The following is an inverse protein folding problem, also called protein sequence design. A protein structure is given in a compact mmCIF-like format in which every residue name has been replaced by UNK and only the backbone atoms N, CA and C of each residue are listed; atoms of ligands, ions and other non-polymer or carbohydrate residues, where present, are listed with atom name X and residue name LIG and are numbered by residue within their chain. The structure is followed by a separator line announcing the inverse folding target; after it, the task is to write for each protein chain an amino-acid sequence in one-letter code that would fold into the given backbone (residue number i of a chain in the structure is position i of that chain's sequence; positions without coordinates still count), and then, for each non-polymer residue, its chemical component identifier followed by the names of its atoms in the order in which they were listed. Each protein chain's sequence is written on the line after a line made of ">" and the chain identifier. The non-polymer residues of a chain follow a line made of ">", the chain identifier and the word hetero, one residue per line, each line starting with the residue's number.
data_IF_630457573674
#
_entry.id   IF_630457573674
#
_cell.length_a   1.000
_cell.length_b   1.000
_cell.length_c   1.000
_cell.angle_alpha   90.00
_cell.angle_beta   90.00
_cell.angle_gamma   90.00
#
_symmetry.space_group_name_H-M   'P 1'
#
loop_
_entity.id
_entity.type
_entity.pdbx_description
1 polymer ?
#
# COMPACT_ATOMS: atom_id res chain seq x y z
N UNK A 1 -13.31 -23.49 -7.08
CA UNK A 1 -11.71 -23.83 -7.19
C UNK A 1 -11.17 -25.11 -7.70
N UNK A 2 -12.12 -25.72 -7.21
CA UNK A 2 -11.33 -27.14 -8.14
C UNK A 2 -11.33 -27.78 -9.63
N UNK A 3 -12.63 -26.55 -10.27
CA UNK A 3 -12.63 -27.35 -11.63
C UNK A 3 -11.56 -26.41 -12.30
N UNK A 4 -10.80 -25.68 -12.01
CA UNK A 4 -9.89 -25.01 -13.04
C UNK A 4 -8.14 -25.12 -13.15
N UNK A 5 -7.81 -26.73 -11.88
CA UNK A 5 -6.19 -27.01 -11.50
C UNK A 5 -5.94 -25.91 -10.35
N UNK A 6 -6.91 -25.80 -9.60
CA UNK A 6 -6.44 -24.53 -8.92
C UNK A 6 -5.41 -23.26 -8.85
N UNK A 7 -5.71 -22.71 -10.43
CA UNK A 7 -5.75 -21.45 -10.62
C UNK A 7 -6.76 -20.50 -10.71
N UNK A 8 -6.28 -19.34 -10.10
CA UNK A 8 -7.28 -18.13 -9.93
C UNK A 8 -7.17 -17.02 -11.57
N UNK A 9 -8.65 -17.07 -11.88
CA UNK A 9 -8.32 -16.41 -13.17
C UNK A 9 -9.00 -15.30 -12.78
N UNK A 10 -7.42 -14.18 -13.29
CA UNK A 10 -7.41 -12.49 -13.09
C UNK A 10 -8.25 -11.72 -13.95
N UNK A 11 -8.77 -10.55 -13.72
CA UNK A 11 -8.95 -9.50 -14.73
C UNK A 11 -8.57 -8.67 -13.90
N UNK A 12 -8.09 -7.70 -15.20
CA UNK A 12 -6.99 -6.13 -14.41
C UNK A 12 -7.88 -4.89 -15.42
N UNK A 13 -8.18 -4.10 -13.90
CA UNK A 13 -8.77 -2.84 -14.13
C UNK A 13 -7.73 -1.86 -14.13
N UNK A 14 -7.58 -0.94 -15.24
CA UNK A 14 -6.32 -0.10 -15.84
C UNK A 14 -4.87 -0.74 -16.03
N UNK A 15 -4.75 0.36 -16.89
CA UNK A 15 -3.33 -0.45 -18.07
C UNK A 15 -2.39 0.74 -17.62
N UNK A 16 -2.19 0.87 -16.73
CA UNK A 16 -0.94 1.58 -16.51
C UNK A 16 0.41 0.71 -15.62
N UNK A 17 1.19 1.24 -15.46
CA UNK A 17 2.18 0.69 -15.16
C UNK A 17 2.87 -0.13 -14.01
N UNK A 18 1.87 0.18 -12.84
CA UNK A 18 1.72 -0.31 -11.73
C UNK A 18 0.69 -1.93 -12.01
N UNK A 19 0.19 -1.95 -13.24
CA UNK A 19 -0.66 -3.01 -13.53
C UNK A 19 0.11 -3.81 -14.43
N UNK A 20 1.33 -3.18 -14.90
CA UNK A 20 2.84 -4.20 -15.23
C UNK A 20 3.51 -4.83 -14.65
N UNK A 21 3.35 -4.10 -13.37
CA UNK A 21 4.53 -4.53 -11.94
C UNK A 21 3.97 -5.71 -11.49
N UNK A 22 2.95 -5.80 -11.20
CA UNK A 22 1.46 -6.51 -10.29
C UNK A 22 1.60 -7.68 -11.11
N UNK A 23 1.39 -7.66 -12.26
CA UNK A 23 1.43 -8.84 -13.57
C UNK A 23 2.42 -9.69 -13.35
N UNK A 24 3.63 -8.62 -13.58
CA UNK A 24 5.19 -9.78 -13.65
C UNK A 24 5.16 -10.24 -12.03
N UNK A 25 5.11 -9.84 -11.17
CA UNK A 25 5.10 -10.10 -9.55
C UNK A 25 4.25 -11.79 -9.51
N UNK A 26 3.09 -11.40 -10.04
CA UNK A 26 1.86 -12.59 -10.02
C UNK A 26 2.57 -13.88 -10.29
N UNK A 27 2.77 -13.49 -11.88
CA UNK A 27 3.13 -14.23 -12.49
C UNK A 27 4.06 -15.14 -12.36
N UNK A 28 5.43 -15.03 -11.16
CA UNK A 28 6.01 -15.88 -10.70
C UNK A 28 4.74 -17.10 -9.58
N UNK A 29 3.73 -17.08 -9.61
CA UNK A 29 3.04 -17.85 -8.61
C UNK A 29 2.64 -18.69 -9.69
N UNK A 30 2.20 -20.08 -9.48
CA UNK A 30 1.73 -20.80 -10.88
C UNK A 30 0.14 -20.99 -10.72
N UNK A 31 -0.27 -20.57 -9.52
CA UNK A 31 -1.92 -20.22 -9.65
C UNK A 31 -2.87 -19.28 -10.28
N UNK A 32 -1.17 -18.16 -10.83
CA UNK A 32 -1.98 -16.98 -11.19
C UNK A 32 -2.40 -17.24 -12.44
N UNK A 33 -3.35 -16.81 -13.04
CA UNK A 33 -3.93 -16.90 -14.45
C UNK A 33 -4.43 -15.42 -15.17
N UNK A 34 -3.73 -14.72 -16.02
CA UNK A 34 -4.19 -13.40 -16.71
C UNK A 34 -5.37 -13.73 -17.75
N UNK A 35 -6.17 -13.58 -17.61
CA UNK A 35 -8.06 -13.99 -17.95
C UNK A 35 -8.17 -12.79 -19.00
N UNK A 36 -8.10 -11.45 -18.53
CA UNK A 36 -9.14 -10.18 -19.05
C UNK A 36 -8.41 -9.00 -18.92
N UNK A 37 -8.83 -8.28 -19.72
CA UNK A 37 -8.01 -6.51 -19.10
C UNK A 37 -9.17 -5.71 -19.49
N UNK A 38 -10.21 -4.74 -18.78
CA UNK A 38 -10.85 -3.70 -18.64
C UNK A 38 -10.03 -2.42 -19.12
N UNK A 39 -10.57 -1.53 -20.26
CA UNK A 39 -10.63 -0.38 -20.33
C UNK A 39 -11.64 0.65 -20.73
N UNK A 40 -11.79 1.29 -20.96
CA UNK A 40 -12.43 2.45 -20.89
C UNK A 40 -12.48 2.48 -22.68
N UNK A 41 -11.31 2.41 -23.54
CA UNK A 41 -11.26 2.09 -24.95
C UNK A 41 -10.53 1.14 -25.30
N UNK A 42 -11.23 0.90 -26.22
CA UNK A 42 -11.51 -0.86 -27.07
C UNK A 42 -9.55 -0.53 -27.40
N UNK A 43 -9.09 0.44 -28.04
CA UNK A 43 -7.79 0.26 -28.52
C UNK A 43 -6.66 0.06 -27.45
N UNK A 44 -6.62 0.93 -26.31
CA UNK A 44 -5.67 0.50 -25.29
C UNK A 44 -6.49 -0.84 -24.52
N UNK A 45 -6.96 -1.60 -24.85
CA UNK A 45 -7.62 -2.83 -24.00
C UNK A 45 -6.90 -3.59 -25.03
N UNK A 46 -6.94 -3.46 -26.20
CA UNK A 46 -5.94 -4.62 -27.27
C UNK A 46 -4.65 -4.68 -27.18
N UNK A 47 -4.15 -3.83 -26.74
CA UNK A 47 -2.62 -3.20 -26.65
C UNK A 47 -2.28 -3.55 -25.52
N UNK A 48 -2.57 -3.19 -24.30
CA UNK A 48 -2.01 -3.80 -23.52
C UNK A 48 -2.75 -5.21 -23.58
N UNK A 49 -3.26 -5.76 -23.71
CA UNK A 49 -3.91 -7.50 -23.95
C UNK A 49 -2.99 -7.90 -24.96
N UNK A 50 -2.51 -7.45 -25.58
CA UNK A 50 -1.15 -8.20 -26.93
C UNK A 50 -0.04 -7.88 -25.97
N UNK A 51 -0.34 -6.85 -25.08
CA UNK A 51 1.32 -6.56 -24.72
C UNK A 51 1.41 -8.11 -23.83
N UNK A 52 0.91 -8.48 -22.85
CA UNK A 52 0.49 -9.15 -21.49
C UNK A 52 -0.41 -10.56 -22.16
N UNK A 53 -0.12 -11.00 -23.44
CA UNK A 53 -1.21 -12.02 -24.17
C UNK A 53 -2.02 -12.22 -23.07
N UNK A 54 -3.09 -11.37 -22.98
CA UNK A 54 -4.38 -11.63 -22.42
C UNK A 54 -5.27 -11.92 -23.71
N UNK A 55 -6.04 -13.31 -23.11
CA UNK A 55 -7.12 -13.45 -24.02
C UNK A 55 -8.30 -12.82 -24.30
N UNK A 56 -8.81 -12.45 -23.76
CA UNK A 56 -9.88 -11.33 -23.27
C UNK A 56 -10.26 -9.96 -22.96
N UNK A 57 -10.62 -9.06 -24.08
CA UNK A 57 -10.88 -7.63 -23.73
C UNK A 57 -11.92 -7.07 -23.24
N UNK A 58 -12.11 -6.08 -22.50
CA UNK A 58 -13.99 -5.72 -22.02
C UNK A 58 -13.52 -3.96 -22.25
N UNK A 59 -14.89 -2.99 -22.63
CA UNK A 59 -14.71 -1.95 -22.35
C UNK A 59 -16.00 -1.90 -21.33
N UNK A 60 -16.71 -2.61 -20.97
CA UNK A 60 -17.26 -2.61 -20.22
C UNK A 60 -17.34 -3.56 -18.72
N UNK A 61 -17.04 -2.36 -17.57
CA UNK A 61 -16.50 -3.12 -16.29
C UNK A 61 -17.74 -4.49 -15.89
N UNK A 62 -18.92 -3.76 -16.16
CA UNK A 62 -19.92 -4.52 -15.68
C UNK A 62 -19.91 -6.08 -16.65
N UNK A 63 -19.86 -5.76 -17.49
CA UNK A 63 -19.22 -7.32 -18.99
C UNK A 63 -18.57 -8.26 -18.03
N UNK A 64 -17.47 -7.34 -17.96
CA UNK A 64 -16.40 -7.94 -17.01
C UNK A 64 -16.53 -8.53 -15.98
N UNK A 65 -17.48 -8.25 -14.93
CA UNK A 65 -17.29 -8.93 -13.39
C UNK A 65 -18.57 -9.52 -13.85
N UNK A 66 -19.76 -9.50 -15.06
CA UNK A 66 -20.62 -10.96 -15.05
C UNK A 66 -19.82 -12.17 -15.62
N UNK A 67 -18.58 -11.71 -16.41
CA UNK A 67 -17.94 -12.54 -17.25
C UNK A 67 -17.93 -13.75 -16.01
N UNK A 68 -18.12 -15.24 -16.60
CA UNK A 68 -17.51 -16.43 -15.75
C UNK A 68 -16.35 -16.72 -16.16
N UNK A 69 -15.65 -16.22 -16.89
CA UNK A 69 -14.26 -16.40 -17.35
C UNK A 69 -13.00 -16.14 -15.95
N UNK A 70 -13.60 -15.18 -15.16
CA UNK A 70 -12.61 -14.11 -14.00
C UNK A 70 -13.08 -14.67 -12.42
N UNK A 71 -11.91 -15.44 -11.75
CA UNK A 71 -12.91 -15.41 -10.54
C UNK A 71 -12.27 -13.92 -9.68
N UNK A 72 -11.39 -13.31 -10.06
CA UNK A 72 -10.64 -11.92 -9.02
C UNK A 72 -10.60 -10.91 -10.56
N UNK A 73 -11.18 -9.84 -9.64
CA UNK A 73 -9.77 -8.53 -10.12
C UNK A 73 -8.76 -7.93 -9.40
N UNK A 74 -8.12 -7.55 -10.48
CA UNK A 74 -7.46 -6.34 -9.92
C UNK A 74 -7.43 -4.96 -10.49
N UNK A 75 -7.64 -3.97 -9.44
CA UNK A 75 -8.08 -2.49 -9.52
C UNK A 75 -6.87 -1.51 -9.35
N UNK A 76 -6.47 -1.00 -10.82
CA UNK A 76 -5.43 0.53 -10.88
C UNK A 76 -6.17 0.96 -11.18
N UNK A 77 -7.39 1.54 -11.24
CA UNK A 77 -7.69 2.94 -11.63
C UNK A 77 -7.46 4.01 -10.65
N UNK A 78 -7.98 5.61 -11.57
CA UNK A 78 -7.66 6.39 -10.77
C UNK A 78 -8.62 6.23 -9.20
N UNK A 79 -7.91 6.86 -7.94
CA UNK A 79 -8.14 6.27 -6.52
C UNK A 79 -9.79 6.62 -6.51
N UNK A 80 -10.64 7.43 -7.27
CA UNK A 80 -11.69 7.64 -6.59
C UNK A 80 -13.03 6.88 -7.32
N UNK A 81 -12.27 5.82 -8.03
CA UNK A 81 -13.21 4.92 -8.99
C UNK A 81 -13.07 3.43 -8.04
N UNK A 82 -11.82 3.41 -6.87
CA UNK A 82 -11.63 2.22 -6.33
C UNK A 82 -12.97 1.51 -5.94
N UNK A 83 -14.29 2.25 -4.53
CA UNK A 83 -14.62 1.59 -4.18
C UNK A 83 -15.90 1.50 -5.24
N UNK A 84 -16.28 2.36 -5.86
CA UNK A 84 -17.58 1.88 -6.82
C UNK A 84 -17.16 0.12 -7.52
N UNK A 85 -15.91 0.52 -8.62
CA UNK A 85 -15.33 -0.66 -9.13
C UNK A 85 -15.35 -1.99 -8.47
N UNK A 86 -14.70 -2.00 -7.07
CA UNK A 86 -14.84 -2.81 -6.31
C UNK A 86 -15.85 -3.25 -5.78
N UNK A 87 -16.83 -2.24 -5.30
CA UNK A 87 -18.06 -2.73 -5.28
C UNK A 87 -19.21 -3.77 -6.22
N UNK A 88 -18.65 -3.34 -7.05
CA UNK A 88 -19.54 -3.90 -8.80
C UNK A 88 -19.14 -5.20 -9.02
N UNK A 89 -17.69 -5.41 -9.09
CA UNK A 89 -17.26 -6.75 -9.11
C UNK A 89 -17.72 -7.65 -7.73
N UNK A 90 -17.59 -7.19 -6.62
CA UNK A 90 -18.08 -7.99 -5.59
C UNK A 90 -19.52 -8.71 -5.69
N UNK A 91 -20.01 -7.67 -5.96
CA UNK A 91 -21.75 -7.93 -6.29
C UNK A 91 -21.64 -9.04 -7.49
N UNK A 92 -20.87 -9.07 -8.14
CA UNK A 92 -21.17 -10.48 -9.15
C UNK A 92 -20.02 -11.48 -8.79
N UNK A 93 -19.95 -11.46 -7.73
CA UNK A 93 -19.09 -12.36 -7.06
C UNK A 93 -17.19 -12.46 -7.16
N UNK A 94 -16.99 -11.93 -7.55
CA UNK A 94 -15.30 -11.66 -7.44
C UNK A 94 -14.34 -11.48 -6.41
N UNK A 95 -13.56 -11.92 -6.24
CA UNK A 95 -12.66 -11.06 -4.98
C UNK A 95 -12.03 -9.94 -5.75
N UNK A 96 -11.72 -8.97 -4.71
CA UNK A 96 -10.88 -8.06 -5.23
C UNK A 96 -9.44 -7.61 -4.53
N UNK A 97 -8.71 -7.46 -5.29
CA UNK A 97 -7.65 -6.97 -5.00
C UNK A 97 -7.16 -5.20 -5.60
N UNK A 98 -7.37 -4.26 -4.50
CA UNK A 98 -7.50 -3.00 -5.32
C UNK A 98 -6.25 -2.41 -4.83
N UNK A 99 -5.68 -1.54 -5.60
CA UNK A 99 -4.77 -0.78 -5.27
C UNK A 99 -4.87 0.51 -3.88
N UNK A 100 -3.93 0.76 -3.63
CA UNK A 100 -3.54 1.76 -2.65
C UNK A 100 -3.91 3.14 -3.40
N UNK A 101 -4.24 4.04 -2.52
CA UNK A 101 -5.13 4.51 -1.37
C UNK A 101 -6.67 3.39 -2.00
N UNK A 102 -6.77 2.54 -0.42
CA UNK A 102 -8.01 1.87 -1.33
C UNK A 102 -9.43 2.40 -1.64
N UNK A 103 -9.70 3.55 -0.60
CA UNK A 103 -11.17 4.41 -1.50
C UNK A 103 -10.01 6.10 -1.00
N UNK A 104 -11.28 6.93 -1.38
CA UNK A 104 -11.11 8.17 -1.11
C UNK A 104 -11.16 8.61 0.15
N UNK A 105 -12.57 7.82 0.98
CA UNK A 105 -12.53 8.29 2.21
C UNK A 105 -13.08 6.64 3.05
N UNK A 106 -13.06 6.77 4.58
CA UNK A 106 -13.41 6.25 5.57
C UNK A 106 -15.11 5.67 5.33
N UNK A 107 -15.92 6.55 4.73
CA UNK A 107 -17.16 5.49 4.03
C UNK A 107 -17.54 4.62 3.23
N UNK A 108 -16.09 5.32 2.10
CA UNK A 108 -16.08 4.33 1.23
C UNK A 108 -15.80 2.93 1.30
N UNK A 109 -14.52 2.82 2.35
CA UNK A 109 -13.95 1.49 3.11
C UNK A 109 -14.70 1.10 3.71
N UNK A 110 -15.95 1.40 4.57
CA UNK A 110 -17.07 1.18 5.28
C UNK A 110 -17.81 -0.39 4.16
N UNK A 111 -18.24 0.53 3.19
CA UNK A 111 -19.09 0.11 2.26
C UNK A 111 -18.41 -0.88 1.52
N UNK A 112 -17.15 -0.66 1.23
CA UNK A 112 -16.63 -2.07 0.68
C UNK A 112 -16.52 -3.36 1.66
N UNK A 113 -15.83 -2.64 2.49
CA UNK A 113 -15.96 -4.05 3.73
C UNK A 113 -17.26 -4.76 3.77
N UNK A 114 -17.98 -4.01 4.35
CA UNK A 114 -19.99 -4.65 4.01
C UNK A 114 -19.97 -5.01 2.49
N UNK A 115 -19.55 -4.69 1.84
CA UNK A 115 -19.86 -5.73 -0.06
C UNK A 115 -19.51 -6.64 0.43
N UNK A 116 -17.92 -6.85 0.34
CA UNK A 116 -17.27 -8.19 0.74
C UNK A 116 -17.82 -8.69 1.59
N UNK A 117 -18.78 -8.53 2.56
CA UNK A 117 -19.05 -9.42 3.67
C UNK A 117 -20.27 -10.22 3.12
N UNK A 118 -21.06 -9.28 2.50
CA UNK A 118 -22.51 -9.47 1.76
C UNK A 118 -22.55 -10.36 0.83
N UNK A 119 -21.22 -10.82 -0.18
CA UNK A 119 -21.40 -11.18 -1.25
C UNK A 119 -20.22 -12.44 -1.18
N UNK A 120 -19.71 -12.51 0.33
CA UNK A 120 -19.16 -13.91 0.50
C UNK A 120 -17.67 -13.98 -0.55
N UNK A 121 -16.88 -12.45 -0.65
CA UNK A 121 -15.88 -12.51 -1.54
C UNK A 121 -15.21 -11.75 -0.89
N UNK A 122 -13.93 -12.47 -1.00
CA UNK A 122 -12.00 -11.64 -0.43
C UNK A 122 -12.00 -10.11 -1.04
N UNK A 123 -11.92 -8.89 -0.35
CA UNK A 123 -11.42 -8.14 -0.45
C UNK A 123 -9.87 -7.52 0.53
N UNK A 124 -8.82 -7.24 -0.59
CA UNK A 124 -8.06 -6.92 0.35
C UNK A 124 -7.03 -5.33 -0.83
N UNK A 125 -6.72 -4.75 0.30
CA UNK A 125 -5.84 -3.79 -0.13
C UNK A 125 -4.38 -3.94 -0.76
N UNK A 126 -4.01 -3.56 -1.69
CA UNK A 126 -2.18 -3.50 -2.44
C UNK A 126 -1.65 -2.72 -1.50
N UNK A 127 -1.70 -3.13 -0.26
CA UNK A 127 -0.59 -2.59 0.61
C UNK A 127 0.76 -3.14 0.96
N UNK A 128 1.76 -3.71 -0.25
CA UNK A 128 2.77 -4.48 0.21
C UNK A 128 3.84 -4.36 0.89
N UNK A 129 4.45 -3.18 1.45
CA UNK A 129 5.30 -3.45 2.54
C UNK A 129 4.94 -3.77 3.70
N UNK A 130 3.69 -4.22 4.59
CA UNK A 130 3.41 -4.87 4.95
C UNK A 130 3.59 -6.33 5.13
N UNK A 131 3.40 -6.80 4.46
CA UNK A 131 3.13 -8.50 3.65
C UNK A 131 4.78 -8.41 3.48
N UNK A 132 5.77 -8.07 3.92
CA UNK A 132 7.70 -8.12 3.40
C UNK A 132 7.98 -8.66 4.83
N UNK A 133 9.11 -9.81 4.09
CA UNK A 133 9.57 -10.54 5.12
C UNK A 133 10.34 -9.22 6.55
N UNK A 134 10.80 -8.25 5.64
CA UNK A 134 11.26 -7.58 6.32
C UNK A 134 10.47 -6.88 7.72
N UNK A 135 9.04 -6.29 7.04
CA UNK A 135 8.25 -6.06 7.93
C UNK A 135 7.42 -7.52 9.25
N UNK A 136 7.45 -8.23 9.00
CA UNK A 136 7.57 -9.33 9.55
C UNK A 136 8.49 -9.17 10.71
N UNK A 137 9.88 -8.92 10.26
CA UNK A 137 10.90 -8.83 11.50
C UNK A 137 10.51 -7.78 11.89
N UNK A 138 10.38 -6.96 11.50
CA UNK A 138 9.88 -5.67 12.67
C UNK A 138 8.60 -6.00 13.65
N UNK A 139 7.76 -7.05 13.27
CA UNK A 139 7.13 -7.22 13.87
C UNK A 139 7.31 -8.23 15.11
N UNK A 140 7.94 -9.29 14.77
CA UNK A 140 8.39 -9.93 15.54
C UNK A 140 9.72 -9.68 16.55
N UNK A 141 9.73 -8.87 16.30
CA UNK A 141 11.33 -8.00 17.41
C UNK A 141 10.63 -6.75 17.99
N UNK A 142 9.07 -6.28 17.88
CA UNK A 142 8.75 -5.37 19.03
C UNK A 142 8.76 -5.96 20.67
N UNK A 143 8.70 -6.84 20.77
CA UNK A 143 8.86 -7.47 22.00
C UNK A 143 10.66 -7.21 22.89
N UNK A 144 11.44 -6.93 22.43
CA UNK A 144 12.44 -6.65 22.48
C UNK A 144 12.19 -4.78 22.78
N UNK A 145 11.47 -4.26 22.24
CA UNK A 145 11.74 -2.99 22.64
C UNK A 145 11.56 -2.55 24.33
N UNK A 146 10.84 -3.48 24.92
CA UNK A 146 10.03 -3.22 26.01
C UNK A 146 8.94 -1.99 25.72
N UNK A 147 8.88 -1.34 26.68
CA UNK A 147 7.63 -0.12 26.42
C UNK A 147 7.70 0.21 25.24
N UNK A 148 7.07 0.53 24.51
CA UNK A 148 7.08 1.12 22.93
C UNK A 148 6.59 2.61 23.39
N UNK A 149 7.68 3.55 23.10
CA UNK A 149 7.47 4.93 23.57
C UNK A 149 6.91 6.04 22.54
N UNK A 150 7.62 5.12 21.40
CA UNK A 150 7.31 6.50 20.11
C UNK A 150 7.44 5.45 18.21
N UNK A 151 6.90 5.87 17.67
CA UNK A 151 7.19 5.84 15.95
C UNK A 151 7.37 6.52 15.57
N UNK A 152 7.93 6.45 14.51
CA UNK A 152 8.53 7.46 13.44
C UNK A 152 8.83 7.32 12.52
N UNK A 153 8.03 7.59 11.54
CA UNK A 153 8.00 7.37 10.08
C UNK A 153 8.08 8.30 8.86
N UNK A 154 8.88 8.77 7.87
CA UNK A 154 9.11 9.18 6.89
C UNK A 154 9.10 8.89 5.47
N UNK A 155 8.39 9.55 4.73
CA UNK A 155 8.30 9.62 3.09
C UNK A 155 7.97 10.52 2.72
N UNK A 156 9.71 11.28 2.35
CA UNK A 156 9.26 12.15 1.26
C UNK A 156 10.13 11.85 -0.06
N UNK A 157 9.28 11.93 -1.19
CA UNK A 157 10.17 12.20 -2.34
C UNK A 157 9.40 12.94 -3.15
N UNK A 158 10.60 14.20 -3.66
CA UNK A 158 10.48 14.88 -4.94
C UNK A 158 9.39 14.33 -6.23
N UNK A 159 8.56 14.42 -6.62
CA UNK A 159 7.75 13.86 -7.33
C UNK A 159 8.39 14.46 -8.87
N UNK A 160 8.44 13.68 -9.46
CA UNK A 160 8.82 13.75 -11.09
C UNK A 160 7.88 14.71 -11.89
N UNK A 161 6.05 14.87 -11.62
CA UNK A 161 5.63 15.77 -11.89
C UNK A 161 5.27 17.04 -11.20
N UNK A 162 6.06 17.35 -10.26
CA UNK A 162 5.94 18.70 -9.38
C UNK A 162 6.81 19.81 -10.33
N UNK A 163 7.43 19.42 -11.30
CA UNK A 163 8.54 20.41 -12.07
C UNK A 163 7.14 21.15 -13.29
N UNK A 164 6.03 20.03 -13.31
CA UNK A 164 4.91 20.63 -14.14
C UNK A 164 4.26 21.37 -13.63
N UNK A 165 3.93 20.91 -12.22
CA UNK A 165 3.28 21.40 -12.04
C UNK A 165 3.51 23.44 -11.59
N UNK A 166 4.92 23.03 -11.20
CA UNK A 166 5.37 24.51 -10.97
C UNK A 166 5.42 25.07 -12.32
N UNK A 167 5.38 24.50 -13.90
CA UNK A 167 4.93 25.48 -14.72
C UNK A 167 4.09 25.47 -14.95
N UNK A 168 2.54 25.41 -14.22
CA UNK A 168 1.06 25.42 -14.21
C UNK A 168 0.60 24.18 -14.93
N UNK A 169 1.11 23.29 -15.24
CA UNK A 169 0.39 21.85 -15.55
C UNK A 169 0.27 21.16 -14.14
N UNK A 170 -1.05 20.83 -14.34
CA UNK A 170 -1.65 20.18 -12.76
C UNK A 170 -2.11 19.05 -13.52
N UNK A 171 -0.88 17.98 -13.44
CA UNK A 171 -1.04 16.33 -13.47
C UNK A 171 -2.10 15.90 -12.60
N UNK A 172 -1.97 14.42 -12.96
CA UNK A 172 -3.36 14.00 -11.64
C UNK A 172 -2.73 13.38 -10.55
N UNK A 173 -0.92 13.48 -10.06
CA UNK A 173 -0.99 13.71 -9.25
C UNK A 173 -1.32 14.29 -8.03
N UNK A 174 -1.78 15.84 -8.36
CA UNK A 174 -1.50 17.30 -7.87
C UNK A 174 -2.86 17.08 -8.03
N UNK A 175 -4.41 16.61 -8.54
CA UNK A 175 -5.50 16.37 -8.26
C UNK A 175 -6.50 16.01 -7.70
N UNK A 176 -6.77 16.79 -6.74
CA UNK A 176 -7.70 16.33 -5.22
C UNK A 176 -9.38 15.52 -5.96
N UNK A 177 -9.64 16.08 -6.93
CA UNK A 177 -10.92 15.73 -8.13
C UNK A 177 -10.72 14.06 -8.35
N UNK A 178 -9.64 14.03 -8.36
CA UNK A 178 -9.29 12.32 -8.37
C UNK A 178 -8.35 11.08 -7.37
N UNK A 179 -8.93 11.99 -6.27
CA UNK A 179 -8.55 11.39 -4.54
C UNK A 179 -7.53 11.37 -4.60
N UNK A 180 -6.20 12.32 -5.44
CA UNK A 180 -4.97 12.18 -5.40
C UNK A 180 -4.06 13.35 -3.96
N UNK A 181 -2.84 13.19 -3.58
CA UNK A 181 -2.52 14.56 -2.82
C UNK A 181 -1.15 13.52 -2.17
N UNK A 182 -0.05 14.19 -1.57
CA UNK A 182 0.60 13.78 -1.35
C UNK A 182 0.58 12.52 0.28
N UNK A 183 -0.26 12.62 1.13
CA UNK A 183 -1.15 11.73 1.89
C UNK A 183 -1.64 10.49 1.55
N UNK A 184 -2.47 11.14 0.23
CA UNK A 184 -3.05 9.20 -0.41
C UNK A 184 -1.58 9.14 -1.26
N UNK A 185 -1.42 9.21 -1.48
CA UNK A 185 -0.14 8.36 -2.54
C UNK A 185 1.39 7.76 -2.03
N UNK A 186 1.53 9.00 -0.81
CA UNK A 186 2.88 8.14 -0.20
C UNK A 186 2.50 8.20 1.13
N UNK A 187 1.61 9.25 2.18
CA UNK A 187 1.97 9.64 3.37
C UNK A 187 1.28 8.11 4.07
N UNK A 188 -0.20 7.10 3.05
CA UNK A 188 -0.12 6.35 3.13
C UNK A 188 0.92 5.17 3.74
N UNK A 189 1.87 5.30 3.15
CA UNK A 189 3.03 4.00 3.65
C UNK A 189 3.56 4.60 5.09
N UNK A 190 3.06 5.43 5.78
CA UNK A 190 3.77 6.25 7.15
C UNK A 190 2.65 5.73 8.01
N UNK A 191 1.29 5.52 7.43
CA UNK A 191 0.49 5.75 8.27
C UNK A 191 -0.01 4.06 8.29
N UNK A 192 -0.39 3.40 7.51
CA UNK A 192 -0.91 2.09 7.19
C UNK A 192 -0.05 1.26 7.80
N UNK A 193 1.35 0.99 8.06
CA UNK A 193 2.26 0.00 8.96
C UNK A 193 1.89 0.28 10.63
N UNK A 194 2.03 1.72 11.11
CA UNK A 194 1.88 2.30 12.06
C UNK A 194 0.63 1.63 12.59
N UNK A 195 -1.08 1.74 11.99
CA UNK A 195 -1.79 1.10 12.19
C UNK A 195 -1.98 -0.15 12.21
N UNK A 196 -1.30 -0.48 11.44
CA UNK A 196 -1.09 -2.24 11.82
C UNK A 196 -0.12 -2.51 12.38
N UNK A 197 0.88 -2.04 13.07
CA UNK A 197 1.39 -2.39 14.64
C UNK A 197 1.04 -1.93 16.20
N UNK A 198 -0.05 -0.93 15.93
CA UNK A 198 -0.36 -0.30 17.12
C UNK A 198 -1.64 -0.26 16.77
N UNK A 199 -2.70 -0.59 16.33
CA UNK A 199 -3.95 -0.28 16.01
C UNK A 199 -4.26 1.31 15.66
N UNK A 200 -5.63 1.77 16.46
CA UNK A 200 -6.25 3.09 15.68
C UNK A 200 -5.86 4.04 17.40
N UNK A 201 -5.02 5.04 16.71
CA UNK A 201 -4.73 6.01 17.55
C UNK A 201 -6.03 6.69 18.29
N UNK A 202 -6.11 7.36 19.54
CA UNK A 202 -7.09 8.33 20.41
C UNK A 202 -7.08 9.56 19.66
N UNK A 203 -6.21 10.58 19.22
CA UNK A 203 -6.00 11.60 18.65
C UNK A 203 -5.36 11.83 17.65
N UNK A 204 -5.54 12.78 16.37
CA UNK A 204 -4.70 13.10 15.44
C UNK A 204 -4.68 14.53 15.50
N UNK A 205 -3.83 15.00 15.22
CA UNK A 205 -2.90 16.68 14.84
C UNK A 205 -2.05 16.36 13.85
N UNK A 206 -2.89 17.22 12.71
CA UNK A 206 -2.09 17.29 11.39
C UNK A 206 -1.96 18.83 11.09
N UNK A 207 -0.70 19.24 10.23
CA UNK A 207 -0.43 20.48 9.26
C UNK A 207 0.02 20.05 8.38
N UNK A 208 0.20 21.06 7.00
CA UNK A 208 0.50 20.57 5.88
C UNK A 208 0.56 21.91 5.22
N UNK A 209 1.66 21.89 3.24
CA UNK A 209 1.31 22.49 2.55
C UNK A 209 0.30 22.55 1.53
N UNK A 210 -0.32 23.07 1.27
CA UNK A 210 -2.03 22.80 0.43
C UNK A 210 -1.42 23.45 -0.69
N UNK A 211 -1.25 23.11 -1.82
CA UNK A 211 -0.80 23.30 -3.29
C UNK A 211 -1.96 23.97 -3.81
N UNK A 212 -2.13 24.78 -4.86
CA UNK A 212 -2.71 25.99 -5.67
C UNK A 212 -3.68 25.01 -6.41
N UNK A 213 -3.37 23.83 -6.66
CA UNK A 213 -4.93 23.10 -6.98
C UNK A 213 -5.76 22.40 -6.26
N UNK A 214 -5.14 22.35 -4.70
CA UNK A 214 -6.09 21.93 -3.63
C UNK A 214 -5.79 20.81 -2.99
N UNK A 215 -4.42 20.07 -3.42
CA UNK A 215 -3.52 19.34 -3.38
C UNK A 215 -2.78 19.29 -2.28
N UNK A 216 -2.90 18.43 -0.77
CA UNK A 216 -1.42 18.49 -0.12
C UNK A 216 -0.61 18.01 -0.99
N UNK A 217 0.81 19.51 -0.62
CA UNK A 217 2.13 18.67 -1.28
C UNK A 217 2.63 18.24 -0.46
N UNK A 218 2.86 18.17 1.03
CA UNK A 218 3.42 17.97 2.04
C UNK A 218 2.38 17.46 3.30
N UNK A 219 2.77 17.52 4.25
CA UNK A 219 2.29 17.52 6.15
C UNK A 219 2.86 16.71 6.37
N UNK A 220 3.01 17.18 8.20
CA UNK A 220 3.44 16.32 9.30
C UNK A 220 2.00 15.85 9.71
N UNK A 221 1.72 14.58 10.73
CA UNK A 221 1.29 13.38 11.31
C UNK A 221 1.49 13.65 12.76
N UNK A 222 0.69 14.08 13.58
CA UNK A 222 1.05 13.05 15.22
C UNK A 222 -0.42 12.83 15.26
N UNK A 223 0.48 11.75 16.52
CA UNK A 223 -1.13 10.71 16.86
C UNK A 223 -0.55 10.24 18.05
N UNK A 224 -1.65 10.33 18.73
CA UNK A 224 -1.81 9.99 20.44
C UNK A 224 -2.20 8.56 20.86
N UNK A 225 -1.71 8.13 21.16
CA UNK A 225 -1.76 6.40 21.78
C UNK A 225 -1.68 6.77 23.17
N UNK A 226 -2.20 5.67 23.89
CA UNK A 226 -2.03 5.26 25.19
C UNK A 226 -0.45 4.86 25.82
N UNK A 227 -0.06 5.40 26.27
CA UNK A 227 1.59 5.65 26.73
C UNK A 227 2.71 5.79 25.63
N UNK A 228 2.29 6.05 24.19
CA UNK A 228 3.18 6.14 23.32
C UNK A 228 2.70 7.27 22.80
N UNK A 229 3.56 7.60 21.37
CA UNK A 229 3.35 9.01 20.37
C UNK A 229 3.52 8.41 19.31
N UNK A 230 2.95 8.99 18.07
CA UNK A 230 4.02 8.87 16.80
C UNK A 230 4.05 9.88 15.90
N UNK A 231 4.43 10.16 15.01
CA UNK A 231 4.99 11.17 13.91
C UNK A 231 5.34 10.85 12.65
N UNK A 232 4.79 11.49 11.63
CA UNK A 232 4.78 10.71 10.39
C UNK A 232 4.91 12.38 9.56
N UNK A 233 5.75 11.80 8.49
CA UNK A 233 6.20 13.00 7.80
C UNK A 233 5.98 12.51 5.86
N UNK A 234 5.45 13.65 5.52
CA UNK A 234 5.47 13.08 4.06
C UNK A 234 5.27 14.68 2.91
N UNK A 235 6.25 14.06 1.96
CA UNK A 235 6.09 15.09 0.84
C UNK A 235 6.23 14.62 -0.52
N UNK A 236 5.80 15.16 -1.85
CA UNK A 236 5.60 14.99 -2.52
C UNK A 236 6.94 16.54 -3.36
N UNK A 237 6.79 17.26 -3.20
CA UNK A 237 7.45 18.35 -2.93
C UNK A 237 9.02 18.80 -2.71
N UNK A 238 9.46 18.13 -1.69
CA UNK A 238 10.89 17.66 -1.26
C UNK A 238 11.29 16.36 -0.99
N UNK A 239 12.80 16.19 -0.61
CA UNK A 239 13.15 15.06 -0.09
C UNK A 239 13.43 14.50 1.14
N UNK A 240 13.48 13.66 1.74
CA UNK A 240 14.26 13.46 3.06
C UNK A 240 14.78 11.85 2.98
N UNK A 241 15.82 11.76 3.77
CA UNK A 241 16.64 10.61 3.71
C UNK A 241 16.60 9.95 5.52
N UNK A 242 15.63 10.73 5.99
CA UNK A 242 15.33 9.71 7.35
C UNK A 242 14.56 8.44 7.98
N UNK A 243 15.34 7.84 8.00
CA UNK A 243 14.85 6.41 8.13
C UNK A 243 13.17 6.51 9.16
N UNK A 244 12.51 5.17 9.00
CA UNK A 244 11.70 5.17 10.04
C UNK A 244 11.85 4.41 10.79
N UNK A 245 11.64 5.13 12.07
CA UNK A 245 12.18 4.27 13.58
C UNK A 245 11.14 4.35 15.01
N UNK A 246 11.33 2.91 15.35
CA UNK A 246 10.44 2.47 16.43
C UNK A 246 11.34 2.80 17.76
N UNK A 247 10.71 3.55 19.05
CA UNK A 247 12.02 4.14 19.86
C UNK A 247 10.71 3.24 21.34
N UNK A 248 11.76 2.37 22.05
CA UNK A 248 11.42 1.80 23.14
C UNK A 248 12.13 1.99 24.62
N UNK A 249 11.70 1.18 25.47
CA UNK A 249 12.71 1.16 26.68
C UNK A 249 13.87 0.72 27.07
N UNK A 250 13.59 -0.16 25.63
CA UNK A 250 14.75 -1.04 25.90
C UNK A 250 15.48 -1.51 24.54
N UNK A 251 15.21 -0.62 23.56
CA UNK A 251 16.08 -0.06 22.40
C UNK A 251 14.98 0.62 21.54
N UNK A 252 15.66 0.93 20.22
CA UNK A 252 14.65 0.95 18.90
C UNK A 252 15.16 -0.07 17.69
N UNK A 253 14.41 -0.34 16.67
CA UNK A 253 14.53 -0.78 15.81
C UNK A 253 14.64 0.62 14.32
N UNK A 254 15.45 0.52 13.22
CA UNK A 254 15.13 1.44 12.16
C UNK A 254 15.14 0.82 11.27
N UNK A 255 14.27 1.16 10.23
CA UNK A 255 13.88 0.69 8.59
C UNK A 255 14.39 1.63 8.08
N UNK A 256 15.50 1.54 6.47
CA UNK A 256 15.85 2.20 5.86
C UNK A 256 14.69 3.12 5.41
N UNK A 257 13.46 2.18 4.86
CA UNK A 257 12.69 3.17 4.55
C UNK A 257 11.35 2.21 4.63
N UNK A 258 10.36 2.72 4.59
CA UNK A 258 9.01 2.64 5.32
C UNK A 258 8.10 1.79 3.52
N UNK A 259 8.25 2.53 2.42
CA UNK A 259 7.26 2.04 1.09
C UNK A 259 8.69 0.56 0.93
N UNK A 260 9.64 0.39 0.87
CA UNK A 260 10.21 -0.93 0.36
C UNK A 260 11.34 -0.86 1.42
N UNK A 261 10.78 -1.89 2.62
CA UNK A 261 12.22 -2.08 3.82
C UNK A 261 12.90 -2.88 2.74
N UNK A 262 13.88 -2.34 2.42
CA UNK A 262 15.71 -3.23 2.51
C UNK A 262 16.05 -3.48 4.06
N UNK A 263 16.74 -2.70 4.41
CA UNK A 263 17.55 -2.91 6.12
C UNK A 263 16.58 -2.93 7.30
N UNK A 264 16.55 -3.60 7.99
CA UNK A 264 16.01 -3.59 9.32
C UNK A 264 17.08 -3.80 10.32
N UNK A 265 17.39 -2.97 11.54
CA UNK A 265 18.39 -2.69 11.94
C UNK A 265 17.83 -2.58 14.05
N UNK A 266 18.24 -3.61 14.40
CA UNK A 266 18.10 -3.49 16.40
C UNK A 266 18.82 -2.95 16.76
N UNK A 267 18.65 -2.10 17.63
CA UNK A 267 19.74 -1.29 18.98
C UNK A 267 19.44 -1.51 19.81
N UNK A 268 19.98 -2.10 20.71
CA UNK A 268 19.44 -2.10 22.60
C UNK A 268 20.10 -1.13 23.25
N UNK A 269 19.30 -0.84 24.44
CA UNK A 269 19.75 0.31 25.16
C UNK A 269 20.87 -0.42 25.73
N UNK A 270 21.72 0.53 25.97
CA UNK A 270 23.13 0.01 26.92
C UNK A 270 22.53 0.61 28.17
N UNK A 271 22.76 -0.76 29.37
CA UNK A 271 23.08 -0.09 30.74
C UNK A 271 23.25 0.85 31.03
N UNK A 272 23.52 2.13 31.31
CA UNK A 272 24.21 3.29 31.25
C UNK A 272 24.79 3.02 32.83
N UNK A 273 26.08 2.89 33.06
CA UNK A 273 26.96 3.34 34.10
C UNK A 273 27.42 4.72 34.49
N UNK A 274 26.74 5.45 33.38
CA UNK A 274 26.81 7.16 33.55
C UNK A 274 26.39 8.13 32.44
N UNK A 275 24.93 7.56 31.61
CA UNK A 275 24.44 8.45 30.92
C UNK A 275 24.82 8.78 29.44
N UNK A 276 25.84 9.22 29.25
CA UNK A 276 26.84 9.25 28.03
C UNK A 276 27.95 8.42 27.61
N UNK A 277 27.24 7.03 27.66
CA UNK A 277 28.04 6.24 27.13
C UNK A 277 27.83 5.88 25.55
N UNK A 278 28.71 5.00 24.47
CA UNK A 278 28.46 4.85 23.47
C UNK A 278 26.79 4.51 23.24
N UNK A 279 26.72 4.40 21.89
CA UNK A 279 25.19 3.51 21.36
C UNK A 279 25.67 1.96 21.27
N UNK A 280 24.89 1.03 21.46
CA UNK A 280 25.05 0.06 21.36
C UNK A 280 25.30 -0.32 20.05
N UNK A 281 25.72 -1.29 19.85
CA UNK A 281 26.20 -1.82 18.28
C UNK A 281 24.60 -2.12 17.63
N UNK A 282 24.36 -1.94 16.40
CA UNK A 282 22.93 -1.95 15.85
C UNK A 282 23.38 -3.49 15.49
N UNK A 283 22.34 -4.78 15.64
CA UNK A 283 22.00 -5.72 14.80
C UNK A 283 21.26 -5.82 13.66
N UNK A 284 21.68 -6.46 12.96
CA UNK A 284 20.87 -6.31 11.41
C UNK A 284 20.19 -7.74 12.02
N UNK A 285 18.80 -7.38 11.43
CA UNK A 285 17.75 -8.31 11.70
C UNK A 285 16.78 -8.11 9.79
N UNK A 286 17.40 -7.78 9.42
CA UNK A 286 16.80 -8.19 8.22
C UNK A 286 16.96 -9.57 7.56
N UNK A 287 15.55 -9.66 6.39
CA UNK A 287 15.34 -10.97 6.39
C UNK A 287 15.77 -10.52 4.62
N UNK A 288 16.39 -11.61 4.10
CA UNK A 288 17.20 -11.59 2.46
C UNK A 288 15.68 -12.66 2.12
N UNK A 289 15.37 -11.78 0.96
CA UNK A 289 14.31 -12.67 0.20
C UNK A 289 14.69 -12.61 -1.25
N UNK A 290 14.56 -13.44 -2.29
CA UNK A 290 14.78 -13.79 -3.62
C UNK A 290 13.31 -13.24 -3.79
N UNK A 291 12.28 -13.43 -3.80
CA UNK A 291 10.49 -13.10 -4.23
C UNK A 291 10.57 -11.66 -4.36
N UNK A 292 9.60 -11.21 -5.48
CA UNK A 292 9.76 -9.72 -5.90
C UNK A 292 8.46 -9.73 -5.21
N UNK A 293 8.15 -8.11 -4.56
CA UNK A 293 7.76 -7.63 -3.40
C UNK A 293 5.80 -7.98 -4.35
N UNK A 294 6.10 -7.61 -5.15
CA UNK A 294 4.60 -7.78 -5.95
C UNK A 294 4.01 -9.36 -5.65
N UNK A 295 4.75 -10.18 -5.96
CA UNK A 295 4.43 -11.79 -5.44
C UNK A 295 4.38 -12.19 -4.21
N UNK A 296 4.90 -11.38 -3.63
CA UNK A 296 4.46 -11.70 -1.84
C UNK A 296 3.11 -10.83 -1.83
N UNK A 297 2.88 -9.77 -2.03
CA UNK A 297 1.19 -9.02 -2.33
C UNK A 297 0.13 -10.70 -2.72
N UNK A 298 0.66 -10.69 -3.79
CA UNK A 298 -0.23 -11.72 -4.67
C UNK A 298 -0.51 -12.90 -3.47
N UNK A 299 0.57 -13.77 -2.98
CA UNK A 299 0.89 -14.85 -2.42
C UNK A 299 0.34 -14.67 -1.04
N UNK A 300 0.18 -13.14 -0.22
CA UNK A 300 -0.53 -13.67 0.78
C UNK A 300 -1.55 -13.72 1.52
N UNK A 301 -1.94 -14.47 2.16
CA UNK A 301 -3.19 -14.60 2.76
C UNK A 301 -3.93 -13.61 3.61
N UNK A 302 -5.05 -13.02 3.27
CA UNK A 302 -5.83 -11.83 4.03
C UNK A 302 -6.21 -12.30 5.44
N UNK A 303 -6.15 -13.81 5.38
CA UNK A 303 -6.61 -14.29 6.88
C UNK A 303 -5.08 -13.75 7.56
N UNK A 304 -3.77 -13.41 7.28
CA UNK A 304 -3.09 -13.42 8.39
C UNK A 304 -2.53 -11.81 8.48
N UNK A 305 -3.49 -11.33 8.40
CA UNK A 305 -3.48 -9.52 8.67
C UNK A 305 -4.68 -9.47 9.24
N UNK A 306 -5.38 -10.18 9.81
CA UNK A 306 -6.57 -9.94 10.91
C UNK A 306 -5.79 -10.36 12.35
#
# INVERSE_FOLDING_TARGET
>A
MEEHGGKVRFGVVGTNFITDWVIAGARLDERFELVAVYSRKQETADAFAAKHQIPYTFTSLEEMAKSPLIDAVYIASPNFLHAEQSILCMKHGKHVLCEKPFASNAWEVREMIAASAKYDVTLMEAMKPTLTPNFRSVRENLGRLGTIRRYFSCYCQYSSRYDKFKEGVVLNAFRPELSNGAMMDIGIYTVYPMVVLFGRPKKIDASGIVLSSGADGQGAVNFEYEGMNATVLYSKIANSSLPTEIQGEEGNITLDRINIIGEVKYTPRLAAASGRGPSAEAQDISVVTDKDEYCLLYTSDAADEL
#
